data_IF_644707601179
#
_entry.id   IF_644707601179
#
_cell.length_a   1.000
_cell.length_b   1.000
_cell.length_c   1.000
_cell.angle_alpha   90.00
_cell.angle_beta   90.00
_cell.angle_gamma   90.00
#
_symmetry.space_group_name_H-M   'P 1'
#
loop_
_entity.id
_entity.type
_entity.pdbx_description
1 polymer ?
#
# COMPACT_ATOMS: atom_id res chain seq x y z
N UNK A 1 -10.40 9.62 19.15
CA UNK A 1 -9.60 8.21 19.29
C UNK A 1 -8.54 7.85 18.07
N UNK A 2 -7.41 7.67 18.79
CA UNK A 2 -6.47 7.97 17.57
C UNK A 2 -6.45 7.05 16.55
N UNK A 3 -6.33 6.67 15.15
CA UNK A 3 -6.16 5.81 14.64
C UNK A 3 -5.10 4.40 15.02
N UNK A 4 -4.55 4.39 15.53
CA UNK A 4 -3.60 3.43 16.51
C UNK A 4 -4.35 2.97 17.53
N UNK A 5 -5.22 3.49 18.33
CA UNK A 5 -6.18 2.80 19.13
C UNK A 5 -7.25 1.75 18.42
N UNK A 6 -7.44 2.68 17.23
CA UNK A 6 -8.87 1.31 16.55
C UNK A 6 -8.00 0.47 16.00
N UNK A 7 -6.69 0.77 15.49
CA UNK A 7 -5.75 -0.75 15.07
C UNK A 7 -5.67 -1.56 16.18
N UNK A 8 -5.12 -0.93 17.02
CA UNK A 8 -4.73 -2.23 18.69
C UNK A 8 -6.10 -2.46 18.56
N UNK A 9 -7.56 -2.13 19.04
CA UNK A 9 -8.55 -2.48 18.99
C UNK A 9 -8.95 -3.53 17.87
N UNK A 10 -8.88 -3.14 16.81
CA UNK A 10 -9.30 -3.73 15.42
C UNK A 10 -8.53 -5.33 15.54
N UNK A 11 -7.36 -5.05 15.63
CA UNK A 11 -6.17 -5.94 15.32
C UNK A 11 -6.22 -7.09 16.21
N UNK A 12 -6.52 -6.69 17.87
CA UNK A 12 -6.39 -7.78 19.12
C UNK A 12 -5.10 -7.83 19.54
N UNK A 13 -3.63 -7.05 18.73
CA UNK A 13 -2.23 -6.89 19.06
C UNK A 13 -1.70 -5.87 19.02
N UNK A 14 -0.98 -5.18 19.61
CA UNK A 14 0.08 -3.98 19.89
C UNK A 14 1.37 -4.27 19.33
N UNK A 15 1.49 -5.61 18.75
CA UNK A 15 2.63 -5.99 18.07
C UNK A 15 2.61 -6.72 16.22
N UNK A 16 1.28 -6.00 16.14
CA UNK A 16 1.20 -5.67 14.24
C UNK A 16 1.40 -4.52 13.86
N UNK A 17 1.45 -3.56 14.70
CA UNK A 17 2.82 -2.58 14.63
C UNK A 17 4.05 -2.21 15.33
N UNK A 18 4.89 -2.61 14.80
CA UNK A 18 6.30 -2.58 15.32
C UNK A 18 6.80 -1.42 15.03
N UNK A 19 6.24 -0.22 16.34
CA UNK A 19 6.51 1.23 16.10
C UNK A 19 8.38 1.25 16.12
N UNK A 20 9.22 0.07 16.02
CA UNK A 20 10.51 0.70 16.25
C UNK A 20 11.26 0.11 14.44
N UNK A 21 10.24 -0.57 14.04
CA UNK A 21 10.45 -0.74 12.56
C UNK A 21 9.73 0.01 11.85
N UNK A 22 8.56 0.83 12.46
CA UNK A 22 7.49 2.03 11.50
C UNK A 22 8.68 3.33 11.66
N UNK A 23 9.27 3.87 12.95
CA UNK A 23 10.42 4.71 12.76
C UNK A 23 11.41 4.69 12.25
N UNK A 24 12.42 3.38 12.26
CA UNK A 24 13.39 2.73 11.28
C UNK A 24 13.00 2.81 9.76
N UNK A 25 11.97 2.75 9.49
CA UNK A 25 11.44 2.68 7.90
C UNK A 25 10.36 3.97 7.09
N UNK A 26 9.88 4.74 8.01
CA UNK A 26 9.25 5.84 7.86
C UNK A 26 10.30 6.97 7.30
N UNK A 27 9.62 7.91 5.71
CA UNK A 27 9.96 8.15 4.81
C UNK A 27 11.46 7.80 3.91
N UNK A 28 11.63 6.58 4.28
CA UNK A 28 12.62 5.69 3.62
C UNK A 28 12.80 5.23 1.93
N UNK A 29 13.36 5.11 1.16
CA UNK A 29 12.87 4.36 0.35
C UNK A 29 14.13 3.12 -0.21
N UNK A 30 13.09 2.05 -0.25
CA UNK A 30 13.84 0.43 0.20
C UNK A 30 13.47 -0.47 -1.21
N UNK A 31 14.66 -1.24 -1.14
CA UNK A 31 13.95 -2.43 -2.30
C UNK A 31 13.42 -3.56 -1.03
N UNK A 32 12.53 -3.73 -1.50
CA UNK A 32 11.34 -4.70 -1.01
C UNK A 32 10.99 -6.19 -1.65
N UNK A 33 10.80 -7.45 -0.90
CA UNK A 33 10.29 -8.71 -1.81
C UNK A 33 9.14 -8.37 -2.14
N UNK A 34 8.53 -8.09 -3.75
CA UNK A 34 7.09 -7.91 -3.08
C UNK A 34 6.11 -9.19 -2.71
N UNK A 35 6.54 -10.24 -2.40
CA UNK A 35 5.73 -11.33 -1.53
C UNK A 35 5.16 -10.72 -0.05
N UNK A 36 6.07 -9.61 0.37
CA UNK A 36 6.00 -8.48 1.82
C UNK A 36 4.76 -7.79 1.49
N UNK A 37 4.17 -7.66 0.32
CA UNK A 37 3.59 -6.52 0.45
C UNK A 37 2.41 -6.75 0.03
N UNK A 38 1.18 -5.92 0.56
CA UNK A 38 -0.35 -6.68 0.20
C UNK A 38 -0.92 -5.23 -0.53
N UNK A 39 -1.94 -5.60 -1.59
CA UNK A 39 -2.51 -4.67 -2.17
C UNK A 39 -3.80 -4.36 -1.23
N UNK A 40 -4.37 -3.51 -1.51
CA UNK A 40 -6.15 -2.92 -0.92
C UNK A 40 -6.87 -2.91 -1.95
N UNK A 41 -6.63 -2.75 -3.55
CA UNK A 41 -7.26 -2.61 -4.38
C UNK A 41 -6.76 -3.70 -5.81
N UNK A 42 -8.26 -3.64 -6.52
CA UNK A 42 -7.95 -5.03 -7.61
C UNK A 42 -7.07 -3.60 -8.52
N UNK A 43 -6.47 -4.55 -9.59
CA UNK A 43 -6.14 -3.39 -10.48
C UNK A 43 -6.87 -3.58 -11.96
N UNK A 44 -7.04 -2.17 -12.05
CA UNK A 44 -7.47 -2.08 -13.90
C UNK A 44 -6.49 -2.34 -14.68
N UNK A 45 -7.02 -3.46 -16.00
CA UNK A 45 -6.31 -4.11 -16.44
C UNK A 45 -6.63 -2.86 -17.96
N UNK A 46 -7.29 -1.88 -18.18
CA UNK A 46 -6.64 -1.02 -19.16
C UNK A 46 -5.67 -0.01 -18.20
N UNK A 47 -5.61 0.41 -17.62
CA UNK A 47 -4.52 1.68 -16.91
C UNK A 47 -3.24 0.38 -16.76
N UNK A 48 -3.36 -0.56 -16.49
CA UNK A 48 -2.14 -1.43 -16.23
C UNK A 48 -1.47 -1.33 -17.39
N UNK A 49 -2.09 -1.57 -18.41
CA UNK A 49 -1.41 -1.40 -20.24
C UNK A 49 -0.98 -0.38 -20.15
N UNK A 50 -1.52 0.97 -19.93
CA UNK A 50 -0.81 2.07 -19.91
C UNK A 50 0.59 2.52 -19.55
N UNK A 51 0.28 2.13 -17.85
CA UNK A 51 1.58 2.41 -16.78
C UNK A 51 2.66 1.29 -17.53
N UNK A 52 2.35 -0.15 -17.99
CA UNK A 52 3.47 -1.02 -18.27
C UNK A 52 4.05 -0.22 -19.81
N UNK A 53 3.36 -0.19 -20.63
CA UNK A 53 4.04 0.96 -21.74
C UNK A 53 5.01 2.22 -21.47
N UNK A 54 4.90 2.40 -20.13
CA UNK A 54 5.38 3.67 -19.90
C UNK A 54 6.79 3.19 -19.22
N UNK A 55 6.26 2.14 -18.25
CA UNK A 55 7.25 1.53 -17.77
C UNK A 55 8.48 0.95 -18.78
N UNK A 56 8.22 0.06 -20.00
CA UNK A 56 9.12 -0.72 -20.67
C UNK A 56 9.56 0.30 -21.18
N UNK A 57 8.94 1.56 -21.87
CA UNK A 57 9.11 2.26 -22.69
C UNK A 57 10.50 3.26 -22.18
N UNK A 58 10.46 3.72 -21.02
CA UNK A 58 11.49 4.46 -20.50
C UNK A 58 12.72 3.91 -19.81
N UNK A 59 12.38 2.31 -19.74
CA UNK A 59 13.51 1.47 -18.65
C UNK A 59 13.55 1.67 -17.45
N UNK A 60 12.41 2.28 -16.77
CA UNK A 60 12.59 2.97 -15.11
C UNK A 60 11.36 2.63 -14.35
N UNK A 61 11.68 2.85 -13.20
CA UNK A 61 10.03 3.43 -12.69
C UNK A 61 10.35 4.53 -12.17
N UNK A 62 9.59 6.04 -12.78
CA UNK A 62 9.97 6.78 -11.70
C UNK A 62 9.44 7.71 -10.45
N UNK A 63 8.63 6.52 -10.16
CA UNK A 63 7.98 6.77 -8.68
C UNK A 63 7.94 5.31 -7.87
N UNK A 64 8.38 5.02 -6.93
CA UNK A 64 8.30 3.99 -5.80
C UNK A 64 6.82 4.18 -5.44
N UNK A 65 7.11 2.62 -4.81
CA UNK A 65 5.13 2.11 -4.27
C UNK A 65 5.15 2.98 -3.08
N UNK A 66 4.04 3.66 -2.91
CA UNK A 66 3.79 4.05 -1.63
C UNK A 66 3.35 3.00 -0.68
N UNK A 67 4.06 2.74 0.33
CA UNK A 67 4.15 1.49 1.50
C UNK A 67 3.55 1.96 2.79
N UNK A 68 2.55 1.68 3.20
CA UNK A 68 2.25 1.77 4.88
C UNK A 68 3.53 0.96 5.74
N UNK A 69 4.42 1.43 6.42
CA UNK A 69 5.25 0.84 7.19
C UNK A 69 4.74 -0.44 8.45
N UNK A 70 3.85 0.09 8.67
CA UNK A 70 3.28 -0.70 9.99
C UNK A 70 2.72 -2.04 9.02
N UNK A 71 1.89 -2.13 8.06
CA UNK A 71 1.38 -3.16 7.68
C UNK A 71 1.48 -3.60 6.22
N UNK A 72 2.95 -2.87 5.70
CA UNK A 72 2.91 -3.50 4.15
C UNK A 72 1.58 -3.20 3.24
N UNK A 73 0.90 -2.40 3.59
CA UNK A 73 -0.29 -2.28 2.55
C UNK A 73 0.23 -1.31 1.27
N UNK A 74 0.48 -1.16 0.39
CA UNK A 74 0.90 -0.60 -0.98
C UNK A 74 -0.51 0.18 -0.73
N UNK A 75 -0.84 1.17 -0.28
CA UNK A 75 -1.35 2.48 -0.76
C UNK A 75 -1.28 2.92 -1.64
N UNK A 76 -0.46 3.25 -2.63
CA UNK A 76 -0.44 3.72 -4.08
C UNK A 76 0.26 3.33 -4.80
N UNK A 77 0.37 3.08 -6.03
CA UNK A 77 1.10 2.01 -7.57
C UNK A 77 0.67 0.47 -7.04
N UNK A 78 -0.41 0.51 -7.49
CA UNK A 78 -1.17 -1.45 -7.69
C UNK A 78 -0.91 -1.85 -8.86
N UNK A 79 -0.67 -0.97 -9.50
CA UNK A 79 -0.76 -1.03 -11.19
C UNK A 79 1.11 -1.58 -11.41
N UNK A 80 1.81 -0.23 -11.08
CA UNK A 80 2.89 -0.77 -11.25
C UNK A 80 3.68 -2.09 -10.24
N UNK A 81 2.76 -2.03 -9.03
CA UNK A 81 3.30 -3.65 -8.58
C UNK A 81 2.78 -4.27 -9.42
N UNK A 82 1.46 -4.36 -9.82
CA UNK A 82 1.25 -5.91 -11.32
C UNK A 82 2.16 -5.87 -12.21
N UNK A 83 2.63 -4.61 -12.63
CA UNK A 83 3.69 -5.12 -13.85
C UNK A 83 5.08 -5.58 -13.37
N UNK A 84 5.57 -4.96 -12.05
CA UNK A 84 6.77 -5.21 -12.17
C UNK A 84 6.36 -6.82 -11.69
N UNK A 85 5.27 -7.72 -10.80
CA UNK A 85 5.33 -8.57 -10.62
C UNK A 85 4.99 -9.62 -12.33
N UNK A 86 4.49 -8.99 -13.20
CA UNK A 86 4.59 -9.87 -14.70
C UNK A 86 6.09 -9.78 -15.25
N UNK A 87 6.37 -8.59 -15.10
CA UNK A 87 8.21 -8.51 -15.67
C UNK A 87 9.27 -9.63 -14.96
N UNK A 88 8.52 -10.18 -13.67
CA UNK A 88 9.20 -11.36 -12.87
C UNK A 88 9.94 -10.41 -12.18
N UNK A 89 10.04 -9.67 -11.67
CA UNK A 89 10.71 -8.77 -10.26
C UNK A 89 10.52 -9.20 -9.31
N UNK A 90 11.57 -9.54 -8.09
CA UNK A 90 11.33 -10.04 -6.93
C UNK A 90 11.45 -9.13 -5.69
N UNK A 91 12.30 -7.99 -6.25
CA UNK A 91 12.18 -6.93 -5.84
C UNK A 91 11.71 -5.69 -6.07
N UNK A 92 10.77 -5.09 -5.51
CA UNK A 92 10.63 -3.77 -5.63
C UNK A 92 10.49 -2.15 -5.10
N UNK A 93 10.90 -1.13 -5.60
CA UNK A 93 11.09 -0.10 -5.20
C UNK A 93 9.99 0.81 -3.94
N UNK A 94 10.03 0.97 -2.81
CA UNK A 94 9.29 1.29 -2.30
C UNK A 94 9.46 2.03 -1.24
N UNK A 95 8.21 3.76 -0.78
CA UNK A 95 8.71 4.54 -0.22
C UNK A 95 7.72 4.30 1.21
N UNK A 96 8.29 4.18 2.09
CA UNK A 96 7.44 3.80 3.68
C UNK A 96 6.69 5.01 4.34
N UNK A 97 6.07 4.94 4.47
CA UNK A 97 4.98 6.15 5.85
C UNK A 97 4.77 5.30 6.63
N UNK A 98 4.32 6.08 7.73
CA UNK A 98 3.21 5.70 8.75
C UNK A 98 1.92 6.34 8.58
N UNK A 99 0.92 5.40 8.25
CA UNK A 99 -0.39 5.55 7.47
C UNK A 99 -1.12 6.17 8.60
N UNK A 100 -0.74 5.74 10.23
CA UNK A 100 -1.58 6.44 10.85
C UNK A 100 -1.51 7.73 11.59
N UNK A 101 -0.58 8.31 10.80
CA UNK A 101 0.03 9.71 11.35
C UNK A 101 -1.19 10.72 10.37
N UNK A 102 -1.47 11.79 11.01
CA UNK A 102 -2.50 12.87 11.28
C UNK A 102 -2.21 13.52 9.59
N UNK A 103 -1.33 13.70 9.04
CA UNK A 103 -0.83 14.41 7.85
C UNK A 103 -1.05 13.70 6.41
N UNK A 104 -1.52 12.06 6.74
CA UNK A 104 -1.54 10.83 5.58
C UNK A 104 -3.01 11.30 5.49
N UNK A 105 -4.36 11.42 4.31
CA UNK A 105 -5.66 11.22 4.40
C UNK A 105 -5.46 9.91 3.01
N UNK A 106 -7.17 10.01 3.67
CA UNK A 106 -7.39 8.64 2.30
C UNK A 106 -8.82 9.58 2.17
N UNK A 107 -8.80 9.59 0.52
CA UNK A 107 -10.29 10.08 0.07
C UNK A 107 -10.85 8.78 -0.99
N UNK A 108 -12.02 8.58 -1.10
CA UNK A 108 -12.07 8.06 -2.05
C UNK A 108 -12.39 8.91 -3.51
N UNK A 109 -12.19 7.95 -4.80
CA UNK A 109 -12.29 8.73 -5.90
C UNK A 109 -13.75 8.44 -6.36
N UNK A 110 -14.80 7.64 -6.00
CA UNK A 110 -16.13 7.41 -6.36
C UNK A 110 -16.54 8.52 -5.14
N UNK A 111 -18.18 8.80 -4.88
CA UNK A 111 -18.66 9.75 -4.15
C UNK A 111 -19.71 9.20 -3.36
N UNK A 112 -20.31 7.93 -3.62
CA UNK A 112 -21.08 6.96 -3.31
C UNK A 112 -20.10 6.04 -1.89
N UNK A 113 -18.85 5.82 -2.46
CA UNK A 113 -17.63 5.14 -1.30
C UNK A 113 -17.61 6.14 0.32
N UNK A 114 -17.64 5.64 1.06
CA UNK A 114 -17.48 5.85 2.28
C UNK A 114 -16.16 5.36 2.49
N UNK A 115 -15.14 5.66 2.73
CA UNK A 115 -13.72 5.08 3.10
C UNK A 115 -12.75 6.25 4.12
N UNK A 116 -11.96 5.09 5.39
CA UNK A 116 -11.50 5.70 6.03
C UNK A 116 -10.31 4.64 6.37
N UNK A 117 -9.06 5.33 6.79
CA UNK A 117 -7.72 4.41 7.10
C UNK A 117 -8.32 3.25 7.80
N UNK A 118 -9.08 2.91 8.81
CA UNK A 118 -9.39 1.45 9.31
C UNK A 118 -10.28 0.99 8.07
N UNK A 119 -10.90 1.81 7.77
CA UNK A 119 -11.73 0.36 6.63
C UNK A 119 -10.63 -0.50 5.77
N UNK A 120 -9.99 0.72 5.32
CA UNK A 120 -8.63 0.06 4.42
C UNK A 120 -7.69 -0.77 5.15
N UNK A 121 -7.17 -0.96 6.33
CA UNK A 121 -6.86 -1.78 6.74
C UNK A 121 -7.13 -2.96 7.23
N UNK A 122 -8.56 -2.89 7.59
CA UNK A 122 -9.25 -4.06 7.75
C UNK A 122 -9.88 -4.58 6.87
N UNK A 123 -10.36 -4.21 5.55
CA UNK A 123 -10.17 -5.01 4.28
C UNK A 123 -9.07 -6.07 3.99
N UNK A 124 -8.07 -5.01 3.97
CA UNK A 124 -6.51 -6.28 3.51
C UNK A 124 -6.50 -7.17 4.56
N UNK A 125 -6.51 -6.61 6.06
CA UNK A 125 -5.76 -7.88 7.30
C UNK A 125 -6.74 -8.51 7.72
N UNK A 126 -8.45 -8.33 7.49
CA UNK A 126 -9.04 -9.02 8.57
C UNK A 126 -9.68 -9.96 7.41
N UNK A 127 -10.65 -8.91 6.57
CA UNK A 127 -11.76 -9.09 5.54
C UNK A 127 -10.59 -10.20 4.11
N UNK A 128 -9.76 -9.82 3.98
CA UNK A 128 -8.39 -10.70 3.19
C UNK A 128 -9.33 -10.20 1.69
N UNK A 129 -9.47 -9.21 1.68
CA UNK A 129 -10.63 -8.69 0.52
C UNK A 129 -9.85 -7.26 0.10
N UNK A 130 -10.08 -7.07 -1.50
CA UNK A 130 -9.56 -6.26 -2.17
C UNK A 130 -10.76 -4.93 -2.48
N UNK A 131 -10.56 -3.76 -2.57
CA UNK A 131 -11.80 -2.84 -3.42
C UNK A 131 -11.46 -2.88 -5.14
N UNK A 132 -12.63 -2.80 -5.44
CA UNK A 132 -12.52 -2.80 -6.95
C UNK A 132 -11.77 -1.57 -7.68
N UNK A 133 -11.44 -1.76 -8.49
CA UNK A 133 -10.16 -0.33 -9.26
C UNK A 133 -10.83 1.10 -9.42
#
# INVERSE_FOLDING_TARGET
>A
MSVLNALIQLLGKPSIINNNLVHKLEFKTCLVPFKTLKEHESVDNYHKKFVANEIIGCGYIKYPLLVDAGTFIVLDGRHRLAILKDLGFYYVPVFFIDYAMEYIDVVPSRKDYYINKVIVIRKVLIEKDLFPP
#
